data_IF_426472252591
#
_entry.id   IF_426472252591
#
_cell.length_a   1.000
_cell.length_b   1.000
_cell.length_c   1.000
_cell.angle_alpha   90.00
_cell.angle_beta   90.00
_cell.angle_gamma   90.00
#
_symmetry.space_group_name_H-M   'P 1'
#
loop_
_entity.id
_entity.type
_entity.pdbx_description
1 polymer ?
#
# COMPACT_ATOMS: atom_id res chain seq x y z
N UNK A 1 -42.89 34.57 29.40
CA UNK A 1 -41.50 34.67 28.37
C UNK A 1 -42.15 34.73 26.63
N UNK A 2 -42.40 36.07 26.56
CA UNK A 2 -43.21 35.90 25.28
C UNK A 2 -42.47 35.95 23.80
N UNK A 3 -41.17 35.77 23.92
CA UNK A 3 -40.26 35.96 22.81
C UNK A 3 -39.88 34.90 22.54
N UNK A 4 -40.25 33.78 23.46
CA UNK A 4 -39.43 32.55 22.96
C UNK A 4 -39.07 31.86 21.66
N UNK A 5 -40.90 31.84 20.66
CA UNK A 5 -40.81 31.72 19.45
C UNK A 5 -40.30 32.31 18.61
N UNK A 6 -39.42 33.79 18.87
CA UNK A 6 -39.24 34.80 17.67
C UNK A 6 -37.55 34.51 18.28
N UNK A 7 -36.99 33.90 19.44
CA UNK A 7 -35.80 33.28 19.50
C UNK A 7 -35.46 32.28 19.09
N UNK A 8 -36.41 31.46 19.22
CA UNK A 8 -36.24 30.23 18.31
C UNK A 8 -36.03 30.28 16.68
N UNK A 9 -37.47 31.29 16.40
CA UNK A 9 -36.86 31.64 14.73
C UNK A 9 -35.79 32.38 14.26
N UNK A 10 -34.94 33.09 15.03
CA UNK A 10 -33.73 33.52 14.75
C UNK A 10 -32.90 32.91 15.08
N UNK A 11 -33.17 31.64 15.68
CA UNK A 11 -31.53 30.79 15.67
C UNK A 11 -31.50 29.66 14.90
N UNK A 12 -32.94 29.45 14.83
CA UNK A 12 -33.26 28.05 13.06
C UNK A 12 -32.44 29.35 12.24
N UNK A 13 -32.79 30.03 11.29
CA UNK A 13 -32.94 30.59 10.37
C UNK A 13 -31.35 31.47 10.45
N UNK A 14 -30.13 31.51 11.68
CA UNK A 14 -28.90 31.50 11.73
C UNK A 14 -28.27 30.32 11.29
N UNK A 15 -28.18 29.14 12.04
CA UNK A 15 -28.36 27.95 11.68
C UNK A 15 -28.64 27.35 10.21
N UNK A 16 -29.72 27.36 9.46
CA UNK A 16 -30.33 27.24 7.86
C UNK A 16 -28.99 28.16 7.14
N UNK A 17 -29.25 29.72 7.37
CA UNK A 17 -28.22 30.34 6.43
C UNK A 17 -26.81 29.89 6.66
N UNK A 18 -26.56 29.67 8.04
CA UNK A 18 -24.90 28.78 8.27
C UNK A 18 -24.81 28.01 7.20
N UNK A 19 -25.40 26.59 7.38
CA UNK A 19 -25.68 25.57 6.43
C UNK A 19 -25.84 25.47 5.10
N UNK A 20 -26.68 26.22 4.78
CA UNK A 20 -26.95 26.35 3.20
C UNK A 20 -25.69 26.67 3.08
N UNK A 21 -25.08 28.05 3.57
CA UNK A 21 -23.43 28.67 2.60
C UNK A 21 -22.47 27.60 2.80
N UNK A 22 -22.18 27.11 4.17
CA UNK A 22 -20.90 26.42 4.40
C UNK A 22 -21.34 24.95 4.31
N UNK A 23 -21.99 24.44 3.73
CA UNK A 23 -22.47 23.07 3.27
C UNK A 23 -23.20 22.26 1.86
N UNK A 24 -23.66 23.76 1.81
CA UNK A 24 -25.07 23.48 0.26
C UNK A 24 -24.19 24.01 -0.75
N UNK A 25 -23.79 24.77 -0.54
CA UNK A 25 -22.83 25.68 -1.78
C UNK A 25 -21.94 25.15 -1.84
N UNK A 26 -20.59 25.05 -1.45
CA UNK A 26 -19.86 24.23 -1.62
C UNK A 26 -19.80 22.88 -2.32
N UNK A 27 -21.04 22.23 -1.58
CA UNK A 27 -21.08 20.82 -2.24
C UNK A 27 -21.75 20.77 -3.53
N UNK A 28 -22.86 21.97 -4.00
CA UNK A 28 -23.36 22.51 -5.33
C UNK A 28 -22.19 22.35 -6.83
N UNK A 29 -21.06 23.37 -5.90
CA UNK A 29 -19.91 24.22 -6.68
C UNK A 29 -18.95 23.04 -6.85
N UNK A 30 -19.08 22.26 -5.86
CA UNK A 30 -17.98 21.59 -6.03
C UNK A 30 -17.58 19.81 -6.19
N UNK A 31 -19.09 19.45 -5.49
CA UNK A 31 -19.46 18.02 -4.96
C UNK A 31 -19.32 17.27 -6.70
N UNK A 32 -19.43 17.95 -7.65
CA UNK A 32 -19.01 17.06 -8.73
C UNK A 32 -18.24 17.44 -9.76
N UNK A 33 -17.11 17.86 -8.68
CA UNK A 33 -15.74 18.02 -10.06
C UNK A 33 -15.30 16.77 -9.87
N UNK A 34 -14.99 16.04 -11.16
CA UNK A 34 -13.93 14.93 -11.33
C UNK A 34 -12.53 15.15 -11.15
N UNK A 35 -11.63 14.67 -10.53
CA UNK A 35 -10.33 15.23 -10.50
C UNK A 35 -9.61 15.65 -11.63
N UNK A 36 -8.98 16.96 -11.96
CA UNK A 36 -8.38 17.08 -12.82
C UNK A 36 -7.13 15.84 -13.44
N UNK A 37 -7.57 15.10 -14.03
CA UNK A 37 -6.30 13.83 -15.02
C UNK A 37 -5.47 14.83 -15.89
N UNK A 38 -4.69 15.59 -15.61
CA UNK A 38 -3.68 16.58 -16.73
C UNK A 38 -3.40 15.30 -17.93
N UNK A 39 -3.03 15.40 -18.75
CA UNK A 39 -2.55 14.93 -19.51
C UNK A 39 -1.35 13.97 -19.13
N UNK A 40 -1.14 13.37 -18.67
CA UNK A 40 -0.08 12.69 -17.73
C UNK A 40 0.27 11.71 -18.76
N UNK A 41 1.65 11.35 -18.14
CA UNK A 41 2.27 9.89 -18.77
C UNK A 41 1.57 8.72 -18.85
N UNK A 42 0.63 8.36 -17.57
CA UNK A 42 -0.54 7.32 -17.14
C UNK A 42 -1.54 8.10 -17.34
N UNK A 43 -2.34 7.92 -18.69
CA UNK A 43 -3.89 7.85 -18.75
C UNK A 43 -4.83 7.68 -17.77
N UNK A 44 -4.27 6.31 -17.71
CA UNK A 44 -5.80 4.94 -17.09
C UNK A 44 -5.07 5.16 -15.86
N UNK A 45 -4.31 5.38 -15.23
CA UNK A 45 -3.84 5.49 -13.88
C UNK A 45 -4.90 6.63 -12.48
N UNK A 46 -4.86 5.64 -11.44
CA UNK A 46 -4.98 4.60 -11.22
C UNK A 46 -6.58 3.68 -11.46
N UNK A 47 -5.48 2.06 -12.21
CA UNK A 47 -6.93 1.26 -12.51
C UNK A 47 -7.15 0.70 -11.38
N UNK A 48 -8.56 0.46 -11.73
CA UNK A 48 -9.49 0.35 -10.86
C UNK A 48 -9.22 -1.35 -10.30
N UNK A 49 -9.19 -1.60 -9.07
CA UNK A 49 -8.88 -3.24 -8.46
C UNK A 49 -9.45 -4.50 -9.14
N UNK A 50 -8.73 -5.18 -9.22
CA UNK A 50 -9.58 -6.22 -9.74
C UNK A 50 -10.49 -7.04 -8.64
N UNK A 51 -11.29 -7.38 -8.39
CA UNK A 51 -12.91 -8.03 -8.01
C UNK A 51 -12.68 -8.58 -6.47
N UNK A 52 -11.03 -9.20 -6.40
CA UNK A 52 -11.21 -10.22 -5.35
C UNK A 52 -9.99 -9.20 -4.44
N UNK A 53 -9.51 -8.00 -4.52
CA UNK A 53 -8.55 -7.08 -4.26
C UNK A 53 -9.56 -6.24 -4.15
N UNK A 54 -10.61 -5.97 -4.34
CA UNK A 54 -11.93 -5.10 -3.82
C UNK A 54 -12.65 -5.42 -2.59
N UNK A 55 -12.81 -6.68 -2.66
CA UNK A 55 -13.24 -7.83 -1.72
C UNK A 55 -12.31 -7.43 -0.46
N UNK A 56 -11.15 -7.59 -0.71
CA UNK A 56 -10.42 -7.49 0.30
C UNK A 56 -9.30 -5.88 1.01
N UNK A 57 -10.50 -5.35 0.14
CA UNK A 57 -10.09 -3.81 0.60
C UNK A 57 -11.05 -3.78 2.09
N UNK A 58 -12.21 -4.66 1.80
CA UNK A 58 -13.36 -4.27 2.49
C UNK A 58 -13.02 -5.57 3.99
N UNK A 59 -11.69 -6.68 3.81
CA UNK A 59 -11.26 -7.07 5.17
C UNK A 59 -10.55 -6.34 5.94
N UNK A 60 -9.85 -5.47 4.93
CA UNK A 60 -8.63 -4.72 5.37
C UNK A 60 -9.34 -3.48 6.31
N UNK A 61 -10.21 -3.15 5.73
CA UNK A 61 -11.02 -2.06 6.65
C UNK A 61 -11.44 -2.19 8.01
N UNK A 62 -12.52 -4.00 7.61
CA UNK A 62 -13.15 -4.45 8.51
C UNK A 62 -11.69 -5.00 9.72
N UNK A 63 -10.88 -5.85 9.52
CA UNK A 63 -9.62 -5.76 10.73
C UNK A 63 -9.27 -4.41 11.03
N UNK A 64 -8.91 -3.14 10.66
CA UNK A 64 -8.77 -2.10 10.93
C UNK A 64 -6.74 -1.73 10.79
N UNK A 65 -6.64 -2.47 9.55
CA UNK A 65 -4.97 -2.90 9.37
C UNK A 65 -4.79 -0.97 9.45
N UNK A 66 -5.70 0.16 8.81
CA UNK A 66 -5.66 1.30 8.30
C UNK A 66 -5.16 1.92 9.82
N UNK A 67 -5.24 1.41 11.38
CA UNK A 67 -4.62 2.36 12.47
C UNK A 67 -3.38 1.72 12.85
N UNK A 68 -2.64 1.08 11.94
CA UNK A 68 -1.46 0.63 12.18
C UNK A 68 -0.32 0.74 11.12
N UNK A 69 -1.30 0.82 10.28
CA UNK A 69 -0.30 1.26 8.65
C UNK A 69 -1.11 2.03 7.83
N UNK A 70 0.09 2.57 7.49
CA UNK A 70 -0.38 3.77 6.43
C UNK A 70 0.06 2.90 5.37
N UNK A 71 -0.44 3.83 3.99
CA UNK A 71 -0.43 3.71 2.53
C UNK A 71 -0.13 5.22 2.33
N UNK A 72 0.58 6.09 2.43
CA UNK A 72 0.70 7.39 1.92
C UNK A 72 2.45 7.21 2.40
N UNK A 73 3.65 7.12 0.74
CA UNK A 73 4.34 7.43 0.95
C UNK A 73 5.11 9.00 0.97
N UNK A 74 5.74 9.61 1.84
CA UNK A 74 5.24 10.93 2.35
C UNK A 74 6.79 11.29 1.57
N UNK A 75 6.82 13.08 1.54
CA UNK A 75 8.13 13.56 0.50
C UNK A 75 9.43 13.99 1.36
N UNK A 76 9.22 12.65 2.37
CA UNK A 76 10.65 12.22 2.91
C UNK A 76 11.79 11.50 2.59
N UNK A 77 12.96 12.44 2.78
CA UNK A 77 14.32 10.81 2.13
C UNK A 77 14.10 9.61 3.14
N UNK A 78 13.90 9.47 4.15
CA UNK A 78 13.73 8.43 5.43
C UNK A 78 12.36 7.04 4.57
N UNK A 79 11.37 7.93 3.83
CA UNK A 79 10.30 7.07 3.30
C UNK A 79 10.88 6.25 1.96
N UNK A 80 11.34 7.09 1.45
CA UNK A 80 12.08 6.62 0.23
C UNK A 80 13.40 5.64 0.45
N UNK A 81 14.38 5.92 0.69
CA UNK A 81 15.78 5.20 1.72
C UNK A 81 14.93 4.22 2.33
N UNK A 82 14.13 4.05 2.61
CA UNK A 82 13.45 2.49 3.46
C UNK A 82 12.86 1.94 2.47
N UNK A 83 12.62 1.78 1.13
CA UNK A 83 11.70 1.20 0.21
C UNK A 83 10.47 1.03 0.68
N UNK A 84 9.87 2.07 1.20
CA UNK A 84 8.39 2.11 0.79
C UNK A 84 7.70 2.81 -0.49
N UNK A 85 8.26 2.96 -0.99
CA UNK A 85 7.99 3.64 -2.64
C UNK A 85 9.19 4.06 -3.39
N UNK A 86 8.71 4.14 -5.13
CA UNK A 86 9.98 4.98 -5.76
C UNK A 86 9.88 6.34 -5.95
N UNK A 87 8.54 6.87 -5.34
CA UNK A 87 8.13 8.16 -5.29
C UNK A 87 6.59 8.12 -4.07
N UNK A 88 7.15 9.98 -3.78
CA UNK A 88 5.98 10.18 -3.29
C UNK A 88 4.57 9.48 -3.21
N UNK A 89 3.71 9.75 -2.35
CA UNK A 89 2.07 9.46 -3.05
C UNK A 89 1.67 10.50 -3.03
N UNK A 90 0.80 10.53 -3.99
CA UNK A 90 -0.13 12.34 -4.55
C UNK A 90 -1.56 11.31 -4.46
N UNK A 91 -2.86 12.64 -4.42
CA UNK A 91 -3.72 12.59 -4.65
C UNK A 91 -4.41 11.44 -5.50
N UNK A 92 -3.80 11.83 -6.99
CA UNK A 92 -4.20 10.84 -8.10
C UNK A 92 -3.89 9.67 -7.49
N UNK A 93 -2.98 8.88 -6.62
CA UNK A 93 -3.29 7.56 -6.19
C UNK A 93 -3.92 7.13 -5.69
N UNK A 94 -5.38 7.82 -5.39
CA UNK A 94 -6.47 7.21 -4.37
C UNK A 94 -7.53 7.57 -4.61
N UNK A 95 -7.29 7.99 -6.32
CA UNK A 95 -8.26 8.05 -7.34
C UNK A 95 -9.58 6.83 -7.06
N UNK A 96 -9.21 5.65 -6.84
CA UNK A 96 -9.91 4.60 -7.13
C UNK A 96 -10.96 4.58 -5.55
N UNK A 97 -10.11 4.88 -4.86
CA UNK A 97 -10.25 4.41 -2.83
C UNK A 97 -11.33 5.29 -2.17
N UNK A 98 -12.06 5.07 -1.99
CA UNK A 98 -13.87 5.40 -1.49
C UNK A 98 -14.00 4.55 0.33
N UNK A 99 -13.78 4.84 0.93
CA UNK A 99 -12.94 6.08 1.65
C UNK A 99 -11.78 5.80 1.38
N UNK A 100 -10.81 6.76 1.41
CA UNK A 100 -9.03 6.78 1.07
C UNK A 100 -9.15 6.17 2.43
N UNK A 101 -7.75 5.27 2.20
CA UNK A 101 -7.08 4.57 3.78
C UNK A 101 -5.62 5.21 3.65
N UNK A 102 -5.56 6.11 3.95
CA UNK A 102 -4.13 6.88 4.40
C UNK A 102 -3.36 6.38 5.46
N UNK A 103 -3.96 5.64 6.34
CA UNK A 103 -3.71 4.99 7.66
C UNK A 103 -3.36 6.47 9.05
N UNK A 104 -4.03 5.86 9.98
CA UNK A 104 -3.98 7.16 11.46
C UNK A 104 -2.23 6.84 12.20
N UNK A 105 -1.65 5.87 12.04
CA UNK A 105 -0.68 6.10 13.00
C UNK A 105 0.42 4.69 11.43
N UNK A 106 2.16 5.09 12.26
CA UNK A 106 2.88 4.04 11.91
C UNK A 106 3.43 3.15 12.91
N UNK A 107 2.78 1.72 13.13
CA UNK A 107 3.10 1.13 14.44
C UNK A 107 3.81 0.07 13.30
N UNK A 108 3.03 -0.28 12.17
CA UNK A 108 3.88 -0.98 11.06
C UNK A 108 4.22 -0.16 9.84
N UNK A 109 5.19 -1.22 9.27
CA UNK A 109 5.52 -0.77 7.93
C UNK A 109 4.48 0.41 7.14
N UNK A 110 4.53 1.44 6.36
CA UNK A 110 3.61 1.76 5.02
C UNK A 110 3.53 0.64 3.79
N UNK A 111 2.35 0.72 3.43
CA UNK A 111 1.73 -0.77 2.72
C UNK A 111 1.66 -0.16 1.17
N UNK A 112 1.57 1.23 1.08
CA UNK A 112 0.95 1.99 -0.52
C UNK A 112 1.56 1.46 -1.52
N UNK A 113 2.82 0.68 -1.70
CA UNK A 113 3.60 0.09 -2.80
C UNK A 113 3.81 -1.67 -2.09
N UNK A 114 3.19 -2.02 -1.46
CA UNK A 114 3.26 -3.23 -0.87
C UNK A 114 3.68 -4.13 -2.30
N UNK A 115 2.95 -4.43 -3.06
CA UNK A 115 3.13 -5.19 -4.27
C UNK A 115 3.79 -5.33 -5.32
N UNK A 116 5.12 -4.00 -4.82
CA UNK A 116 6.35 -3.81 -5.51
C UNK A 116 7.47 -4.31 -4.48
N UNK A 117 7.20 -4.28 -3.55
CA UNK A 117 8.78 -4.82 -2.49
C UNK A 117 9.28 -6.12 -3.25
N UNK A 118 10.66 -5.80 -3.51
CA UNK A 118 11.61 -7.12 -3.58
C UNK A 118 11.24 -8.28 -3.07
N UNK A 119 11.45 -9.44 -2.68
CA UNK A 119 11.58 -10.01 -1.33
C UNK A 119 12.54 -10.01 -0.33
N UNK A 120 13.79 -9.05 -0.95
CA UNK A 120 14.94 -8.92 -0.09
C UNK A 120 14.02 -7.68 0.78
N UNK A 121 13.31 -7.25 0.85
CA UNK A 121 12.56 -6.52 1.44
C UNK A 121 11.75 -6.27 2.52
N UNK A 122 11.08 -7.84 2.96
CA UNK A 122 10.40 -8.76 3.71
C UNK A 122 11.24 -9.48 4.50
N UNK A 123 10.77 -9.12 5.79
CA UNK A 123 11.46 -9.65 7.54
C UNK A 123 11.36 -11.39 6.72
N UNK A 124 12.11 -11.76 6.76
CA UNK A 124 12.08 -13.59 6.13
C UNK A 124 12.45 -13.62 4.58
N UNK A 125 13.73 -12.92 3.52
CA UNK A 125 14.00 -12.87 2.61
C UNK A 125 13.52 -13.90 1.60
N UNK A 126 13.86 -14.94 1.76
CA UNK A 126 14.57 -16.37 0.83
C UNK A 126 14.19 -17.81 1.39
N UNK A 127 13.34 -18.07 1.96
CA UNK A 127 12.47 -19.19 2.56
C UNK A 127 11.87 -20.15 1.73
N UNK A 128 11.72 -20.03 0.45
CA UNK A 128 11.28 -20.78 -0.76
C UNK A 128 12.33 -20.95 -1.75
N UNK A 129 12.86 -21.60 -1.97
CA UNK A 129 13.98 -21.83 -3.12
C UNK A 129 13.41 -21.67 -4.58
N UNK A 130 14.01 -20.75 -5.03
CA UNK A 130 13.82 -20.70 -6.74
C UNK A 130 13.71 -21.82 -7.38
N UNK A 131 12.44 -21.32 -8.07
CA UNK A 131 12.10 -21.68 -9.42
C UNK A 131 10.59 -21.06 -9.93
N UNK A 132 10.06 -21.21 -8.83
CA UNK A 132 8.35 -20.89 -8.88
C UNK A 132 8.08 -19.36 -9.10
N UNK A 133 6.90 -18.97 -9.89
CA UNK A 133 6.09 -17.75 -9.97
C UNK A 133 6.36 -16.94 -9.11
N UNK A 134 6.83 -15.46 -8.68
CA UNK A 134 7.38 -14.62 -7.35
C UNK A 134 6.51 -13.99 -6.95
N UNK A 135 5.02 -14.13 -7.75
CA UNK A 135 3.52 -13.70 -6.75
C UNK A 135 3.27 -14.69 -5.76
N UNK A 136 3.41 -16.02 -5.94
CA UNK A 136 2.95 -17.22 -5.24
C UNK A 136 3.86 -17.27 -3.85
N UNK A 137 5.31 -16.89 -4.00
CA UNK A 137 5.99 -16.77 -2.79
C UNK A 137 5.63 -15.71 -1.81
N UNK A 138 5.31 -14.20 -2.42
CA UNK A 138 4.45 -13.02 -1.68
C UNK A 138 3.72 -13.44 -1.22
N UNK A 139 2.47 -14.55 -1.80
CA UNK A 139 1.32 -14.44 -1.16
C UNK A 139 1.44 -15.47 0.07
N UNK A 140 2.95 -16.80 0.01
CA UNK A 140 2.93 -17.12 0.73
C UNK A 140 3.44 -16.55 2.09
N UNK A 141 4.27 -16.15 2.11
CA UNK A 141 4.93 -14.89 2.66
C UNK A 141 3.61 -14.20 3.70
N UNK A 142 2.70 -13.32 2.94
CA UNK A 142 1.83 -12.49 3.41
C UNK A 142 0.40 -13.73 4.44
N UNK A 143 0.12 -15.07 3.94
CA UNK A 143 -0.49 -15.73 4.49
C UNK A 143 -0.08 -16.63 6.09
N UNK A 144 1.78 -16.49 5.95
CA UNK A 144 2.27 -16.83 7.36
C UNK A 144 2.59 -15.86 7.92
N UNK A 145 2.35 -14.80 7.58
CA UNK A 145 2.76 -13.36 8.17
C UNK A 145 1.46 -12.90 8.98
N UNK A 146 0.70 -13.34 8.21
CA UNK A 146 -1.16 -12.68 8.67
C UNK A 146 -1.71 -14.07 9.87
N UNK A 147 -1.41 -15.13 9.55
CA UNK A 147 -1.79 -16.56 10.57
C UNK A 147 -0.66 -16.28 11.70
N UNK A 148 0.16 -15.85 11.65
CA UNK A 148 1.20 -15.24 12.84
C UNK A 148 2.83 -14.56 12.32
N UNK A 149 2.77 -13.34 12.70
CA UNK A 149 3.72 -12.56 12.25
C UNK A 149 4.88 -12.04 12.88
N UNK A 150 4.86 -13.37 14.17
CA UNK A 150 5.83 -13.26 14.86
C UNK A 150 7.22 -14.21 14.30
N UNK A 151 6.58 -15.47 13.39
CA UNK A 151 7.14 -16.55 12.79
C UNK A 151 8.17 -15.75 11.90
N UNK A 152 7.72 -14.10 11.40
CA UNK A 152 8.79 -14.02 10.18
C UNK A 152 9.54 -12.23 10.55
N UNK A 153 8.95 -11.71 11.69
CA UNK A 153 9.33 -11.10 12.46
C UNK A 153 9.23 -11.13 13.71
N UNK A 154 10.21 -11.52 14.45
CA UNK A 154 10.02 -11.82 16.04
C UNK A 154 9.38 -10.76 17.04
N UNK A 155 10.03 -9.51 16.80
CA UNK A 155 9.21 -8.23 17.60
C UNK A 155 8.30 -7.82 16.80
N UNK A 156 7.71 -8.74 15.92
CA UNK A 156 6.33 -7.73 15.76
C UNK A 156 5.00 -7.49 16.51
N UNK A 157 4.69 -6.56 16.39
CA UNK A 157 3.74 -5.61 17.80
C UNK A 157 2.28 -6.52 16.67
N UNK A 158 2.50 -6.65 15.31
CA UNK A 158 1.30 -6.73 14.51
C UNK A 158 0.48 -8.06 15.51
N UNK A 159 -1.13 -7.71 15.50
CA UNK A 159 -2.03 -9.20 15.93
C UNK A 159 -2.11 -10.16 14.71
N UNK A 160 -2.19 -11.69 15.50
CA UNK A 160 -2.24 -12.45 14.41
C UNK A 160 -3.46 -12.39 13.90
N UNK A 161 -3.74 -12.90 12.97
CA UNK A 161 -5.36 -13.52 12.31
C UNK A 161 -5.90 -14.47 12.01
N UNK A 162 -5.35 -15.68 12.79
CA UNK A 162 -5.19 -17.48 12.85
C UNK A 162 -6.87 -17.60 12.38
N UNK A 163 -7.94 -16.48 12.81
CA UNK A 163 -9.20 -16.87 12.31
C UNK A 163 -9.44 -17.06 10.50
N UNK A 164 -8.89 -16.43 9.97
CA UNK A 164 -8.61 -15.92 8.75
C UNK A 164 -8.37 -17.18 7.64
N UNK A 165 -7.52 -18.31 8.30
CA UNK A 165 -7.19 -19.46 8.30
C UNK A 165 -8.64 -20.69 8.51
N UNK A 166 -8.46 -21.91 7.99
CA UNK A 166 -9.19 -23.01 7.97
C UNK A 166 -8.13 -24.37 8.82
N UNK A 167 -7.75 -24.57 9.85
CA UNK A 167 -7.19 -25.50 10.97
C UNK A 167 -7.83 -26.79 10.48
N UNK A 168 -7.29 -27.81 9.91
CA UNK A 168 -7.12 -29.29 9.29
C UNK A 168 -6.08 -29.89 9.88
N UNK A 169 -7.01 -31.36 10.57
CA UNK A 169 -5.85 -32.00 10.49
C UNK A 169 -5.06 -32.71 9.82
N UNK A 170 -3.54 -32.92 9.50
CA UNK A 170 -2.59 -33.46 8.85
C UNK A 170 -2.11 -34.92 9.28
N UNK A 171 -2.98 -36.09 8.87
CA UNK A 171 -2.31 -37.52 9.03
C UNK A 171 -0.66 -37.35 9.03
N UNK A 172 0.28 -38.15 9.56
CA UNK A 172 1.57 -38.59 8.98
C UNK A 172 1.29 -39.20 7.84
N UNK A 173 2.38 -38.39 7.19
CA UNK A 173 2.60 -39.14 5.71
C UNK A 173 1.57 -38.67 4.24
N UNK A 174 0.76 -37.79 4.58
CA UNK A 174 -0.76 -37.49 3.95
C UNK A 174 0.11 -36.16 3.07
N UNK A 175 -0.12 -35.48 2.00
CA UNK A 175 0.39 -34.86 1.08
C UNK A 175 -0.67 -33.56 1.69
N UNK A 176 -0.23 -32.38 1.99
CA UNK A 176 -1.32 -30.62 2.10
C UNK A 176 -2.03 -30.52 1.30
N UNK A 177 -3.23 -30.02 1.65
CA UNK A 177 -3.62 -29.46 0.65
C UNK A 177 -2.91 -28.38 -0.36
N UNK A 178 -2.81 -28.47 -1.70
CA UNK A 178 -1.74 -27.72 -2.47
C UNK A 178 -2.65 -26.27 -1.89
N UNK A 179 -3.88 -25.69 -1.38
CA UNK A 179 -4.03 -24.37 -1.18
C UNK A 179 -3.25 -23.98 0.81
N UNK A 180 -3.04 -25.23 1.41
CA UNK A 180 -1.92 -25.07 2.76
C UNK A 180 -0.98 -23.89 2.77
N UNK A 181 -1.20 -23.18 3.51
CA UNK A 181 -0.40 -22.08 3.42
C UNK A 181 1.53 -23.13 4.20
N UNK A 182 2.39 -22.55 3.16
CA UNK A 182 3.62 -23.63 3.69
C UNK A 182 4.29 -22.76 4.93
N UNK A 183 4.14 -23.34 6.07
CA UNK A 183 4.94 -22.94 7.27
C UNK A 183 6.50 -23.25 7.08
N UNK A 184 7.34 -22.27 8.03
CA UNK A 184 8.58 -22.54 8.11
C UNK A 184 9.20 -23.30 9.12
N UNK A 185 10.01 -24.09 9.26
CA UNK A 185 10.41 -25.01 10.07
C UNK A 185 10.66 -24.48 11.63
N UNK A 186 10.58 -22.85 12.26
CA UNK A 186 10.89 -22.84 13.04
C UNK A 186 9.12 -22.61 13.41
N UNK A 187 8.02 -22.75 12.62
CA UNK A 187 7.14 -23.13 13.18
C UNK A 187 6.39 -24.59 13.45
N UNK A 188 7.37 -25.37 13.44
CA UNK A 188 7.07 -26.79 13.90
C UNK A 188 5.80 -27.97 14.64
N UNK A 189 5.78 -26.37 16.37
CA UNK A 189 4.74 -26.71 16.80
C UNK A 189 3.69 -26.16 15.95
N UNK A 190 3.34 -25.68 15.11
CA UNK A 190 1.88 -25.17 14.43
C UNK A 190 1.90 -25.70 13.87
N UNK A 191 2.59 -26.67 12.79
CA UNK A 191 2.46 -27.40 11.96
C UNK A 191 2.10 -28.93 12.53
N UNK A 192 2.12 -29.16 13.81
CA UNK A 192 2.43 -30.65 14.28
C UNK A 192 0.58 -31.64 13.96
N UNK A 193 0.64 -32.22 13.35
CA UNK A 193 -0.19 -33.03 12.61
C UNK A 193 -1.84 -32.02 11.97
N UNK A 194 -1.20 -30.49 11.78
CA UNK A 194 -1.98 -29.69 11.24
C UNK A 194 -1.43 -29.07 10.14
N UNK A 195 -2.69 -28.41 9.27
CA UNK A 195 -2.47 -27.14 8.22
C UNK A 195 -3.40 -26.35 8.37
N UNK A 196 -2.82 -25.57 7.58
CA UNK A 196 -3.79 -24.30 7.62
C UNK A 196 -4.28 -23.55 6.52
N UNK A 197 -5.13 -23.47 6.02
CA UNK A 197 -5.91 -23.47 4.64
C UNK A 197 -6.35 -21.74 4.73
N UNK A 198 -6.30 -20.53 3.77
CA UNK A 198 -6.74 -19.39 3.93
C UNK A 198 -8.26 -19.58 3.93
N UNK A 199 -8.66 -19.05 4.39
CA UNK A 199 -10.57 -18.68 3.96
C UNK A 199 -10.14 -17.78 2.85
N UNK A 200 -11.62 -17.52 2.05
CA UNK A 200 -11.32 -16.53 0.90
C UNK A 200 -11.13 -14.82 1.73
N UNK A 201 -11.33 -14.36 2.60
CA UNK A 201 -11.12 -13.17 2.87
C UNK A 201 -9.88 -13.17 3.03
N UNK A 202 -8.73 -14.02 3.96
CA UNK A 202 -7.35 -14.25 3.48
C UNK A 202 -6.90 -13.74 2.19
N UNK A 203 -7.70 -14.51 1.16
CA UNK A 203 -7.05 -14.54 -0.12
C UNK A 203 -7.48 -12.90 -0.62
N UNK A 204 -8.62 -12.72 -0.18
CA UNK A 204 -8.92 -11.65 -0.74
C UNK A 204 -7.97 -10.17 -0.06
N UNK A 205 -7.70 -10.54 0.92
CA UNK A 205 -6.77 -9.43 1.65
C UNK A 205 -5.55 -9.66 1.33
N UNK A 206 -4.43 -10.26 0.99
CA UNK A 206 -3.42 -10.74 0.13
C UNK A 206 -3.64 -10.12 -1.32
N UNK A 207 -4.90 -10.55 -1.88
CA UNK A 207 -4.73 -9.59 -3.29
C UNK A 207 -4.56 -8.43 -3.28
N UNK A 208 -5.52 -7.81 -2.25
CA UNK A 208 -5.61 -6.25 -1.88
C UNK A 208 -4.08 -5.88 -2.07
N UNK A 209 -3.52 -6.56 -1.00
CA UNK A 209 -2.20 -6.11 -0.43
C UNK A 209 -1.30 -5.97 -1.43
N UNK A 210 -1.17 -7.01 -2.16
CA UNK A 210 -0.33 -7.13 -3.56
C UNK A 210 -0.71 -6.14 -4.85
N UNK A 211 -2.02 -5.43 -4.59
CA UNK A 211 -2.62 -4.60 -5.45
C UNK A 211 -2.05 -3.35 -4.97
N UNK A 212 -1.50 -3.15 -4.14
CA UNK A 212 -0.69 -1.40 -3.65
C UNK A 212 0.28 -0.90 -4.13
N UNK A 213 0.64 -0.60 -5.59
CA UNK A 213 1.79 -0.37 -6.69
C UNK A 213 1.20 1.11 -6.65
N UNK A 214 1.82 2.36 -5.97
CA UNK A 214 1.80 3.76 -6.37
C UNK A 214 3.24 3.96 -7.06
N UNK A 215 3.45 3.45 -7.95
CA UNK A 215 4.70 3.85 -8.58
C UNK A 215 4.75 4.09 -10.14
N UNK A 216 3.07 4.70 -10.72
CA UNK A 216 3.31 4.83 -12.05
C UNK A 216 4.35 6.62 -12.47
N UNK A 217 4.63 6.78 -13.05
CA UNK A 217 5.23 8.31 -12.88
C UNK A 217 4.19 9.17 -13.88
N UNK A 218 3.93 9.95 -12.47
CA UNK A 218 2.87 11.33 -12.49
C UNK A 218 3.90 12.65 -12.86
N UNK A 219 3.21 13.57 -12.98
CA UNK A 219 3.67 14.72 -13.42
C UNK A 219 3.62 15.65 -12.00
N UNK A 220 3.05 15.93 -11.20
CA UNK A 220 3.00 15.87 -10.30
C UNK A 220 4.18 15.17 -8.88
N UNK A 221 4.51 13.99 -9.42
CA UNK A 221 5.48 13.17 -8.62
C UNK A 221 6.28 12.53 -9.67
N UNK A 222 6.98 13.01 -9.98
CA UNK A 222 8.44 12.09 -11.06
C UNK A 222 8.77 11.24 -10.29
N UNK A 223 9.31 9.91 -11.22
CA UNK A 223 10.21 8.90 -10.45
C UNK A 223 11.59 9.21 -10.39
N UNK A 224 12.28 9.09 -9.84
CA UNK A 224 13.74 9.17 -9.42
C UNK A 224 14.31 9.46 -10.74
N UNK A 225 15.43 9.70 -11.33
CA UNK A 225 15.94 9.57 -12.33
C UNK A 225 17.21 8.37 -11.62
N UNK A 226 17.71 7.27 -12.31
CA UNK A 226 18.65 6.28 -12.23
C UNK A 226 20.29 7.45 -12.07
N UNK A 227 20.79 6.87 -10.73
CA UNK A 227 21.94 7.20 -10.43
C UNK A 227 22.56 7.13 -11.84
N UNK A 228 23.23 8.13 -12.36
CA UNK A 228 24.74 8.12 -12.81
C UNK A 228 25.46 7.07 -12.62
N UNK A 229 25.84 6.08 -13.63
CA UNK A 229 26.89 4.82 -13.71
C UNK A 229 28.01 5.09 -13.10
N UNK A 230 28.09 4.99 -11.61
CA UNK A 230 29.66 4.92 -11.11
C UNK A 230 30.97 4.51 -11.42
N UNK A 231 30.91 4.50 -12.87
CA UNK A 231 32.24 3.51 -13.73
C UNK A 231 31.97 4.58 -14.78
N UNK A 232 31.43 5.97 -15.01
CA UNK A 232 31.82 6.63 -16.13
C UNK A 232 33.49 6.74 -16.03
N UNK A 233 34.16 5.79 -16.33
CA UNK A 233 35.62 6.63 -16.45
C UNK A 233 35.50 7.75 -17.25
N UNK A 234 36.15 9.15 -16.61
CA UNK A 234 35.99 9.96 -17.88
C UNK A 234 36.76 10.05 -19.20
N UNK A 235 36.34 9.90 -20.64
CA UNK A 235 37.14 9.80 -21.76
C UNK A 235 38.08 10.81 -21.62
N UNK A 236 39.18 9.58 -21.36
CA UNK A 236 40.76 10.63 -21.31
C UNK A 236 41.44 11.27 -22.53
N UNK A 237 40.54 11.24 -23.34
CA UNK A 237 40.96 11.55 -24.32
C UNK A 237 39.93 13.14 -24.89
N UNK A 238 39.81 14.39 -24.16
CA UNK A 238 39.62 15.85 -25.31
C UNK A 238 41.14 16.38 -25.22
N UNK A 239 40.61 17.01 -26.79
CA UNK A 239 42.07 17.09 -27.20
C UNK A 239 42.15 18.52 -26.52
N UNK A 240 43.02 19.35 -25.69
CA UNK A 240 43.45 20.21 -25.66
C UNK A 240 42.79 21.63 -26.32
N UNK A 241 42.14 21.98 -26.38
CA UNK A 241 41.87 23.50 -27.07
C UNK A 241 43.26 24.41 -26.93
N UNK A 242 43.80 24.42 -27.75
CA UNK A 242 44.54 25.29 -28.56
C UNK A 242 43.86 26.24 -28.58
N UNK A 243 44.51 27.57 -27.72
CA UNK A 243 44.33 29.03 -26.84
C UNK A 243 45.03 29.32 -28.47
N UNK A 244 44.64 30.05 -29.72
CA UNK A 244 44.56 30.98 -30.80
C UNK A 244 44.43 32.30 -29.74
N UNK A 245 45.70 32.77 -29.59
CA UNK A 245 45.99 33.77 -29.56
C UNK A 245 45.68 34.53 -31.14
N UNK A 246 44.90 36.04 -31.12
CA UNK A 246 44.92 37.00 -31.71
C UNK A 246 43.79 38.06 -31.61
N UNK A 247 44.26 38.81 -30.97
CA UNK A 247 44.07 40.53 -31.28
C UNK A 247 45.09 41.28 -32.34
N UNK A 248 44.76 42.04 -32.34
CA UNK A 248 44.07 43.22 -32.32
C UNK A 248 42.48 42.82 -33.54
#
# INVERSE_FOLDING_TARGET
MNHGPLVFLGALATFAASWTGLVLVPQFQMGGDLPAVQKAPSPDYPAARPGQAAQGLQVYRALGCAECHSQQVRPVAADLERGWGRRRTVARDFLQDSPVLIGRLRAGPDLANLGLREPGQYAAPWKYQSASNHLDELRQWHFVHLLNPRLLAPGSLMPAYPFLFEEKPLSPGAAPDPNAVKLPEKAAGLAAGRQYIPRLEARALVAYLLSLRADAPLFEAPLPEPAPPTNAVAPANAPAAQVSANQP
#
